data_IF_388280864743
#
_entry.id   IF_388280864743
#
_cell.length_a   1.000
_cell.length_b   1.000
_cell.length_c   1.000
_cell.angle_alpha   90.00
_cell.angle_beta   90.00
_cell.angle_gamma   90.00
#
_symmetry.space_group_name_H-M   'P 1'
#
loop_
_entity.id
_entity.type
_entity.pdbx_description
1 polymer ?
#
# COMPACT_ATOMS: atom_id res chain seq x y z
N UNK A 1 -10.51 -4.40 -13.67
CA UNK A 1 -10.03 -5.25 -12.91
C UNK A 1 -10.21 -4.66 -11.63
N UNK A 2 -9.80 -5.96 -10.45
CA UNK A 2 -10.08 -5.46 -9.29
C UNK A 2 -8.50 -4.65 -8.87
N UNK A 3 -8.59 -4.20 -7.15
CA UNK A 3 -7.39 -3.74 -7.29
C UNK A 3 -6.13 -4.63 -6.72
N UNK A 4 -7.09 -5.79 -6.34
CA UNK A 4 -5.65 -6.83 -6.33
C UNK A 4 -5.20 -7.65 -7.36
N UNK A 5 -6.17 -7.34 -8.78
CA UNK A 5 -5.08 -7.78 -9.86
C UNK A 5 -4.44 -6.47 -10.49
N UNK A 6 -4.85 -5.20 -10.37
CA UNK A 6 -4.36 -4.02 -10.86
C UNK A 6 -2.90 -4.09 -9.80
N UNK A 7 -2.31 -4.68 -8.92
CA UNK A 7 -1.77 -4.70 -8.16
C UNK A 7 -0.50 -5.51 -8.58
N UNK A 8 -1.26 -7.13 -8.63
CA UNK A 8 -0.49 -8.11 -9.10
C UNK A 8 0.72 -7.64 -10.46
N UNK A 9 -0.13 -7.22 -11.51
CA UNK A 9 0.53 -6.77 -12.15
C UNK A 9 1.89 -5.54 -12.31
N UNK A 10 1.73 -5.34 -11.02
CA UNK A 10 3.24 -4.55 -10.32
C UNK A 10 4.37 -5.14 -9.79
N UNK A 11 3.87 -6.07 -9.77
CA UNK A 11 4.87 -7.34 -8.89
C UNK A 11 6.13 -7.07 -9.23
N UNK A 12 6.98 -7.30 -8.65
CA UNK A 12 8.74 -6.97 -8.86
C UNK A 12 9.12 -5.62 -9.30
N UNK A 13 7.91 -4.26 -9.26
CA UNK A 13 8.73 -3.33 -9.29
C UNK A 13 9.50 -3.29 -8.40
N UNK A 14 10.75 -2.32 -8.21
CA UNK A 14 12.33 -2.19 -7.09
C UNK A 14 12.52 -0.53 -7.06
N UNK A 15 12.55 0.03 -6.34
CA UNK A 15 13.44 1.41 -6.09
C UNK A 15 14.39 0.99 -7.08
N UNK A 16 15.66 2.09 -7.29
CA UNK A 16 16.43 2.67 -7.97
C UNK A 16 17.33 3.14 -6.69
N UNK A 17 18.21 2.62 -5.99
CA UNK A 17 18.71 3.54 -5.11
C UNK A 17 19.77 4.21 -5.95
N UNK A 18 20.26 5.62 -5.48
CA UNK A 18 21.18 7.16 -6.03
C UNK A 18 20.61 7.79 -6.87
N UNK A 19 21.14 8.40 -7.84
CA UNK A 19 20.77 9.44 -8.47
C UNK A 19 19.68 8.77 -9.61
N UNK A 20 19.48 7.50 -9.73
CA UNK A 20 18.86 7.37 -10.76
C UNK A 20 17.32 6.90 -10.38
N UNK A 21 16.46 7.41 -10.37
CA UNK A 21 15.03 7.44 -10.27
C UNK A 21 14.18 5.93 -11.03
N UNK A 22 13.30 5.00 -10.49
CA UNK A 22 12.44 4.06 -11.01
C UNK A 22 11.44 4.83 -11.54
N UNK A 23 11.23 5.30 -13.11
CA UNK A 23 9.98 5.67 -13.57
C UNK A 23 8.49 4.82 -13.66
N UNK A 24 8.98 4.03 -13.14
CA UNK A 24 7.61 3.16 -12.77
C UNK A 24 7.02 3.00 -11.30
N UNK A 25 8.03 3.51 -10.33
CA UNK A 25 7.71 4.18 -8.61
C UNK A 25 7.25 5.26 -8.86
N UNK A 26 7.79 6.24 -9.54
CA UNK A 26 7.41 7.40 -10.02
C UNK A 26 6.07 8.24 -10.20
N UNK A 27 5.59 6.76 -11.00
CA UNK A 27 4.04 6.92 -12.15
C UNK A 27 3.23 6.96 -10.65
N UNK A 28 3.34 5.99 -9.71
CA UNK A 28 2.49 6.07 -8.75
C UNK A 28 2.03 7.19 -7.72
N UNK A 29 3.10 8.25 -7.83
CA UNK A 29 3.09 9.51 -7.29
C UNK A 29 2.51 10.52 -8.61
N UNK A 30 2.94 10.66 -9.48
CA UNK A 30 2.45 11.07 -10.48
C UNK A 30 1.04 11.29 -11.55
N UNK A 31 1.23 9.75 -11.63
CA UNK A 31 -0.72 9.94 -11.93
C UNK A 31 -1.54 10.07 -11.09
N UNK A 32 -1.37 10.24 -9.50
CA UNK A 32 -1.96 10.62 -9.00
C UNK A 32 -2.10 11.97 -8.95
N UNK A 33 -1.27 13.14 -9.68
CA UNK A 33 -1.60 14.29 -9.60
C UNK A 33 -0.31 15.07 -8.50
N UNK A 34 0.49 14.11 -8.10
CA UNK A 34 1.77 14.55 -6.79
C UNK A 34 3.05 15.02 -8.21
N UNK A 35 2.89 15.70 -8.56
CA UNK A 35 4.09 15.70 -9.61
C UNK A 35 5.24 16.73 -8.71
N UNK A 36 4.80 16.55 -7.56
CA UNK A 36 6.23 17.35 -6.66
C UNK A 36 7.20 16.38 -5.95
N UNK A 37 6.67 15.43 -6.24
CA UNK A 37 7.46 14.09 -6.00
C UNK A 37 8.39 13.77 -7.01
N UNK A 38 10.03 13.78 -6.74
CA UNK A 38 11.36 13.54 -7.56
C UNK A 38 12.16 12.70 -7.35
N UNK A 39 11.42 12.04 -6.25
CA UNK A 39 12.50 10.44 -6.56
C UNK A 39 11.77 9.47 -5.61
N UNK A 40 12.40 8.23 -6.01
CA UNK A 40 11.40 7.01 -5.47
C UNK A 40 11.99 6.19 -4.17
N UNK A 41 12.45 7.33 -3.29
CA UNK A 41 12.90 6.96 -2.50
C UNK A 41 11.92 7.54 -1.36
N UNK A 42 10.94 8.41 -1.79
CA UNK A 42 10.00 8.86 -0.99
C UNK A 42 9.26 7.97 -0.28
N UNK A 43 8.63 7.80 0.50
CA UNK A 43 7.90 6.18 0.82
C UNK A 43 6.45 6.35 0.25
N UNK A 44 6.47 5.49 -0.22
CA UNK A 44 5.48 5.20 -1.31
C UNK A 44 4.28 3.56 -1.22
N UNK A 45 3.95 3.54 -0.33
CA UNK A 45 3.26 2.62 0.12
C UNK A 45 1.50 2.54 -0.07
N UNK A 46 1.58 4.05 0.43
CA UNK A 46 -0.44 4.31 0.30
C UNK A 46 -0.21 4.92 -0.74
N UNK A 47 0.83 5.91 -1.99
CA UNK A 47 0.90 6.21 -3.20
C UNK A 47 0.44 5.03 -4.07
N UNK A 48 1.12 3.67 -3.80
CA UNK A 48 0.93 2.80 -4.81
C UNK A 48 -0.71 1.96 -4.95
N UNK A 49 -0.94 2.11 -3.39
CA UNK A 49 -2.45 1.41 -2.99
C UNK A 49 -3.43 2.77 -3.80
N UNK A 50 -3.38 3.79 -3.52
CA UNK A 50 -4.26 5.00 -4.67
C UNK A 50 -3.88 4.70 -5.87
N UNK A 51 -2.83 4.84 -6.52
CA UNK A 51 -2.77 3.82 -7.75
C UNK A 51 -3.48 3.05 -8.14
N UNK A 52 -3.71 2.03 -7.39
CA UNK A 52 -3.95 0.66 -7.90
C UNK A 52 -5.80 0.75 -7.52
N UNK A 53 -6.07 0.96 -7.00
CA UNK A 53 -7.54 1.64 -6.28
C UNK A 53 -7.92 2.89 -7.49
N UNK A 54 -7.27 3.72 -8.29
CA UNK A 54 -7.72 4.27 -9.35
C UNK A 54 -7.80 3.75 -10.60
N UNK A 55 -7.12 2.95 -10.71
CA UNK A 55 -7.00 2.06 -11.91
C UNK A 55 -8.25 1.01 -12.04
N UNK A 56 -8.72 0.70 -10.72
CA UNK A 56 -9.90 -0.02 -10.27
C UNK A 56 -10.73 0.40 -10.49
N UNK A 57 -10.89 1.87 -10.48
CA UNK A 57 -12.14 2.58 -10.60
C UNK A 57 -12.97 2.38 -8.86
N UNK A 58 -12.07 2.14 -7.37
CA UNK A 58 -12.13 1.93 -6.48
C UNK A 58 -12.15 3.58 -5.81
N UNK A 59 -12.62 3.42 -4.43
CA UNK A 59 -12.63 5.17 -3.57
C UNK A 59 -10.97 4.66 -3.39
N UNK A 60 -10.15 5.86 -2.98
CA UNK A 60 -9.04 5.98 -2.44
C UNK A 60 -8.54 6.89 -1.77
N UNK A 61 -7.50 6.95 -0.94
CA UNK A 61 -7.40 8.51 0.19
C UNK A 61 -6.91 9.77 -0.70
N UNK A 62 -6.32 9.20 -1.69
CA UNK A 62 -5.96 10.51 -2.29
C UNK A 62 -4.22 11.06 -1.73
N UNK A 63 -3.92 10.23 -0.50
CA UNK A 63 -2.88 10.88 0.52
C UNK A 63 -1.48 10.08 0.40
N UNK A 64 -0.75 10.64 1.05
CA UNK A 64 1.02 9.66 1.14
C UNK A 64 0.80 8.79 2.31
N UNK A 65 0.01 9.46 3.57
CA UNK A 65 0.33 8.59 4.72
C UNK A 65 -0.60 7.60 4.50
N UNK A 66 -0.28 6.45 5.18
CA UNK A 66 -0.56 5.09 5.09
C UNK A 66 -2.22 5.36 6.04
N UNK A 67 -2.04 5.82 7.11
CA UNK A 67 -3.00 5.85 7.96
C UNK A 67 -4.70 6.67 7.07
N UNK A 68 -4.51 7.15 6.08
CA UNK A 68 -5.39 8.31 5.88
C UNK A 68 -6.34 6.85 4.68
N UNK A 69 -5.49 5.79 5.02
CA UNK A 69 -6.61 4.51 4.21
C UNK A 69 -7.86 4.46 5.31
N UNK A 70 -7.65 4.88 6.48
CA UNK A 70 -8.54 4.82 8.28
C UNK A 70 -10.08 4.75 7.76
N UNK A 71 -10.19 6.01 6.64
CA UNK A 71 -11.53 6.76 6.49
C UNK A 71 -12.00 6.36 5.14
N UNK A 72 -11.05 5.44 4.54
CA UNK A 72 -11.52 4.84 3.35
C UNK A 72 -12.28 3.51 3.49
N UNK A 73 -13.47 3.30 1.71
CA UNK A 73 -14.23 2.30 2.30
C UNK A 73 -14.75 1.61 3.84
N UNK A 74 -14.84 0.56 3.90
CA UNK A 74 -16.15 -0.17 5.02
C UNK A 74 -14.85 -1.01 5.54
N UNK A 75 -14.96 -0.92 7.69
CA UNK A 75 -14.14 -1.06 8.25
C UNK A 75 -14.62 -2.98 7.96
N UNK A 76 -14.06 -3.98 8.08
CA UNK A 76 -14.19 -5.31 8.68
C UNK A 76 -13.41 -6.00 9.15
N UNK A 77 -14.13 -7.07 10.01
CA UNK A 77 -13.32 -7.71 10.84
C UNK A 77 -12.38 -9.35 10.63
N UNK A 78 -13.53 -9.72 9.38
CA UNK A 78 -12.51 -10.81 8.67
C UNK A 78 -12.52 -10.78 7.02
N UNK A 79 -11.40 -10.34 6.90
CA UNK A 79 -10.76 -9.79 5.59
C UNK A 79 -10.89 -11.00 4.29
N UNK A 80 -10.98 -10.64 3.36
CA UNK A 80 -11.51 -11.25 1.99
C UNK A 80 -9.90 -11.08 1.58
N UNK A 81 -9.32 -12.14 0.49
CA UNK A 81 -8.10 -11.30 -0.59
C UNK A 81 -8.40 -10.25 -1.26
N UNK A 82 -7.49 -9.34 -1.37
CA UNK A 82 -7.46 -7.59 -1.97
C UNK A 82 -8.08 -7.15 -1.17
N UNK A 83 -8.66 -6.90 0.25
CA UNK A 83 -9.13 -6.03 1.02
C UNK A 83 -7.60 -4.76 1.27
N UNK A 84 -8.11 -4.11 1.96
CA UNK A 84 -6.78 -2.81 2.58
C UNK A 84 -6.81 -3.32 3.89
N UNK A 85 -5.43 -3.76 4.10
CA UNK A 85 -4.24 -3.80 5.81
C UNK A 85 -4.11 -2.40 5.96
N UNK A 86 -4.10 -2.11 7.12
CA UNK A 86 -3.51 -0.87 7.60
C UNK A 86 -2.83 -1.14 8.85
N UNK A 87 -1.45 -1.32 8.92
CA UNK A 87 -0.71 -1.05 10.39
C UNK A 87 -0.04 -0.11 10.89
N UNK A 88 -0.03 -0.26 12.42
CA UNK A 88 1.03 1.03 12.46
C UNK A 88 2.40 0.32 12.59
N UNK A 89 3.22 1.78 12.47
CA UNK A 89 4.48 1.75 12.69
C UNK A 89 5.31 2.51 14.09
N UNK A 90 5.98 1.85 14.50
CA UNK A 90 6.43 2.58 15.46
C UNK A 90 5.85 2.28 17.04
N UNK A 91 4.70 2.86 16.97
CA UNK A 91 3.70 2.52 17.87
C UNK A 91 2.20 2.57 17.43
N UNK A 92 1.26 1.95 18.05
CA UNK A 92 -0.06 2.58 17.75
C UNK A 92 -0.92 3.64 17.53
N UNK A 93 -0.02 4.87 18.08
CA UNK A 93 -0.44 5.99 18.55
C UNK A 93 0.49 7.04 17.68
N UNK A 94 1.44 6.46 16.91
CA UNK A 94 2.12 7.44 16.00
C UNK A 94 1.48 7.78 14.64
N UNK A 95 1.78 8.32 13.95
CA UNK A 95 1.31 9.02 12.49
C UNK A 95 1.46 7.99 11.51
N UNK A 96 2.93 6.76 11.51
CA UNK A 96 3.59 6.55 10.95
C UNK A 96 2.78 4.90 10.85
N UNK A 97 2.72 4.48 9.55
CA UNK A 97 1.56 3.49 9.18
C UNK A 97 2.60 2.47 7.77
N UNK A 98 1.72 1.46 7.32
CA UNK A 98 1.64 0.56 6.64
C UNK A 98 0.72 0.68 6.00
N UNK A 99 0.36 0.23 4.26
CA UNK A 99 -0.54 -0.04 3.92
C UNK A 99 -0.45 -0.85 2.67
N UNK A 100 -1.52 -1.98 2.64
CA UNK A 100 -0.95 -3.07 1.38
C UNK A 100 -2.74 -3.61 1.53
N UNK A 101 -2.23 -4.69 0.55
CA UNK A 101 -3.31 -5.44 -0.03
C UNK A 101 -3.50 -7.33 1.22
N UNK A 102 -4.34 -7.27 1.58
CA UNK A 102 -4.63 -8.71 2.34
C UNK A 102 -4.63 -9.65 1.34
N UNK A 103 -3.34 -10.97 1.95
CA UNK A 103 -3.38 -11.96 0.39
C UNK A 103 -3.81 -13.22 1.91
N UNK A 104 -3.23 -13.54 3.44
CA UNK A 104 -3.35 -14.40 3.80
C UNK A 104 -3.03 -14.20 5.35
N UNK A 105 -3.69 -14.76 6.27
CA UNK A 105 -2.98 -15.26 7.44
C UNK A 105 -2.39 -16.26 8.17
N UNK A 106 -1.39 -16.43 8.45
CA UNK A 106 -1.02 -17.40 9.05
C UNK A 106 -0.08 -17.54 10.26
N UNK A 107 -0.73 -17.99 11.50
CA UNK A 107 -0.28 -17.90 12.98
C UNK A 107 -0.28 -16.90 13.35
N UNK A 108 0.57 -16.24 13.62
CA UNK A 108 0.91 -14.17 14.16
C UNK A 108 1.12 -13.47 12.81
N UNK A 109 1.38 -14.12 11.69
CA UNK A 109 1.90 -12.72 11.01
C UNK A 109 0.60 -12.73 9.67
N UNK A 110 0.21 -11.63 8.71
CA UNK A 110 -0.70 -11.05 7.88
C UNK A 110 0.54 -11.17 6.74
N UNK A 111 0.25 -11.58 5.82
CA UNK A 111 0.65 -11.86 4.54
C UNK A 111 0.41 -10.53 3.48
N UNK A 112 1.23 -9.37 2.55
CA UNK A 112 0.25 -8.53 2.33
C UNK A 112 0.78 -8.07 1.31
N UNK A 113 -0.05 -8.13 0.16
CA UNK A 113 0.90 -7.41 -1.29
C UNK A 113 0.61 -5.81 -0.91
N UNK A 114 1.58 -5.34 -1.08
CA UNK A 114 1.98 -3.92 -1.40
C UNK A 114 3.42 -3.18 -1.69
N UNK A 115 3.36 -1.91 -2.04
CA UNK A 115 4.74 -0.99 -2.47
C UNK A 115 5.67 -0.55 -1.17
N UNK A 116 6.89 -0.79 -1.59
CA UNK A 116 7.78 -0.14 -0.63
C UNK A 116 8.30 -1.13 0.29
N UNK A 117 7.97 -2.34 -0.08
CA UNK A 117 7.86 -3.28 0.82
C UNK A 117 9.60 -4.03 0.55
N UNK A 118 10.60 -3.98 1.24
CA UNK A 118 11.63 -4.07 1.05
C UNK A 118 12.34 -3.81 -0.35
N UNK A 119 11.47 -2.28 -0.41
CA UNK A 119 11.78 -1.57 -1.67
C UNK A 119 10.92 -1.55 -3.03
N UNK A 120 10.36 -2.48 -3.10
CA UNK A 120 9.63 -3.13 -4.01
C UNK A 120 8.14 -3.46 -3.75
N UNK A 121 6.95 -3.69 -4.97
CA UNK A 121 6.00 -4.39 -5.03
C UNK A 121 6.13 -5.66 -4.77
N UNK A 122 5.89 -6.45 -3.66
CA UNK A 122 6.23 -7.53 -3.19
C UNK A 122 4.95 -8.01 -1.88
N UNK A 123 4.80 -9.66 -2.11
CA UNK A 123 4.13 -9.98 -0.61
C UNK A 123 5.46 -10.02 0.14
N UNK A 124 4.75 -9.28 1.65
CA UNK A 124 5.44 -9.54 2.74
C UNK A 124 4.89 -10.19 3.68
N UNK A 125 5.70 -10.96 4.99
CA UNK A 125 4.41 -10.66 6.32
C UNK A 125 4.56 -9.87 7.27
N UNK A 126 4.19 -9.39 8.09
CA UNK A 126 4.22 -8.73 8.81
C UNK A 126 2.92 -9.14 10.10
N UNK A 127 4.03 -8.74 11.18
CA UNK A 127 2.89 -9.14 12.22
C UNK A 127 1.75 -8.85 12.76
N UNK A 128 0.73 -9.94 13.12
CA UNK A 128 -0.61 -9.66 13.24
C UNK A 128 -0.74 -8.59 14.65
N UNK A 129 0.21 -8.57 15.18
CA UNK A 129 -0.15 -7.27 16.53
C UNK A 129 0.04 -5.89 15.92
N UNK A 130 0.44 -5.56 14.30
CA UNK A 130 0.71 -4.34 14.45
C UNK A 130 -0.83 -3.98 13.53
N UNK A 131 -1.71 -4.56 13.46
CA UNK A 131 -2.75 -4.64 12.60
C UNK A 131 -3.67 -3.46 13.27
N UNK A 132 -4.36 -2.39 12.54
CA UNK A 132 -4.92 -1.18 13.28
C UNK A 132 -6.15 -1.54 12.51
N UNK A 133 -6.83 -1.90 11.25
CA UNK A 133 -7.90 -2.22 10.48
C UNK A 133 -8.08 -2.95 9.06
N UNK A 134 -8.99 -3.74 8.98
CA UNK A 134 -9.26 -3.80 7.83
C UNK A 134 -10.09 -2.81 7.28
N UNK A 135 -9.94 -2.98 5.76
CA UNK A 135 -10.99 -2.09 4.59
C UNK A 135 -11.21 -2.55 3.83
N UNK A 136 -12.73 -2.81 3.15
CA UNK A 136 -13.41 -3.16 2.21
C UNK A 136 -13.67 -1.93 1.23
N UNK A 137 -13.04 -2.00 0.09
CA UNK A 137 -13.68 -0.96 -0.80
C UNK A 137 -14.50 -0.78 -2.10
#
# INVERSE_FOLDING_TARGET
>A
MTVLEVALGQYGIKEIVGKKHNPEVLKYFHEMGHDWVKDDETAWCSAFINWCAMWADKPFSDKLNARSWLDVGTEVEIPDIGDVVILWRESPGSWKGHVGLFIREAGNYIYILGGNQNNQVCIKAYPKKQLLEYRKL
#
